data_IF_205782126561
#
_entry.id   IF_205782126561
#
_cell.length_a   1.000
_cell.length_b   1.000
_cell.length_c   1.000
_cell.angle_alpha   90.00
_cell.angle_beta   90.00
_cell.angle_gamma   90.00
#
_symmetry.space_group_name_H-M   'P 1'
#
loop_
_entity.id
_entity.type
_entity.pdbx_description
1 polymer ?
#
# COMPACT_ATOMS: atom_id res chain seq x y z
N UNK A 1 -2.49 15.95 -16.37
CA UNK A 1 -2.28 16.91 -15.45
C UNK A 1 -1.41 16.24 -14.45
N UNK A 2 -0.36 16.80 -14.11
CA UNK A 2 0.29 15.79 -12.55
C UNK A 2 -0.39 16.14 -11.50
N UNK A 3 -0.48 15.06 -10.65
CA UNK A 3 -1.22 15.58 -9.25
C UNK A 3 0.14 15.78 -8.27
N UNK A 4 0.00 17.07 -7.73
CA UNK A 4 0.55 17.92 -6.79
C UNK A 4 0.15 17.71 -5.91
N UNK A 5 0.36 16.54 -5.15
CA UNK A 5 0.78 16.32 -3.70
C UNK A 5 1.61 16.60 -2.71
N UNK A 6 1.55 17.32 -1.91
CA UNK A 6 2.47 17.97 -0.93
C UNK A 6 3.41 16.38 -0.17
N UNK A 7 2.59 15.42 0.30
CA UNK A 7 3.00 14.10 0.72
C UNK A 7 3.24 13.50 -0.93
N UNK A 8 4.48 12.95 -1.09
CA UNK A 8 5.03 11.92 -2.00
C UNK A 8 4.55 10.70 -1.96
N UNK A 9 5.09 9.77 -3.20
CA UNK A 9 4.31 7.81 -2.47
C UNK A 9 5.46 7.59 -1.50
N UNK A 10 4.62 6.85 -0.53
CA UNK A 10 5.46 6.71 0.84
C UNK A 10 5.10 5.44 0.79
N UNK A 11 5.44 3.85 1.34
CA UNK A 11 4.86 2.99 2.28
C UNK A 11 6.24 2.29 2.72
N UNK A 12 6.11 1.71 3.87
CA UNK A 12 6.74 0.99 5.00
C UNK A 12 6.13 -0.62 5.15
N UNK A 13 6.97 -1.13 4.82
CA UNK A 13 6.68 -3.09 5.12
C UNK A 13 7.30 -3.33 6.19
N UNK A 14 6.31 -3.88 7.31
CA UNK A 14 6.82 -4.39 8.54
C UNK A 14 6.45 -5.70 8.71
N UNK A 15 8.01 -6.87 8.18
CA UNK A 15 7.61 -8.16 8.00
C UNK A 15 7.24 -8.59 9.64
N UNK A 16 6.06 -9.72 9.87
CA UNK A 16 5.52 -10.20 10.96
C UNK A 16 6.31 -12.03 11.58
N UNK A 17 5.74 -12.49 12.12
CA UNK A 17 6.33 -13.84 12.22
C UNK A 17 5.61 -14.79 11.01
N UNK A 18 6.29 -15.73 10.47
CA UNK A 18 6.23 -16.49 9.22
C UNK A 18 6.03 -15.49 7.93
N UNK A 19 4.94 -15.63 7.35
CA UNK A 19 4.98 -15.19 5.87
C UNK A 19 3.77 -13.64 6.26
N UNK A 20 3.72 -13.44 7.53
CA UNK A 20 2.79 -11.86 7.63
C UNK A 20 3.54 -11.12 7.02
N UNK A 21 2.80 -9.71 6.73
CA UNK A 21 3.36 -8.45 6.10
C UNK A 21 2.85 -7.80 6.34
N UNK A 22 2.67 -6.42 7.64
CA UNK A 22 2.31 -4.88 7.56
C UNK A 22 2.67 -4.48 6.67
N UNK A 23 2.02 -3.70 6.30
CA UNK A 23 2.00 -2.55 5.12
C UNK A 23 1.44 -1.24 4.90
N UNK A 24 2.21 -0.02 5.84
CA UNK A 24 1.67 1.14 5.83
C UNK A 24 2.01 1.66 4.81
N UNK A 25 0.97 2.07 3.83
CA UNK A 25 0.69 3.10 2.71
C UNK A 25 0.11 4.04 2.60
N UNK A 26 0.58 5.57 2.26
CA UNK A 26 -0.22 6.63 1.57
C UNK A 26 -0.43 6.13 0.56
N UNK A 27 -2.11 5.46 0.09
CA UNK A 27 -2.36 5.25 -1.10
C UNK A 27 -4.31 5.27 -0.57
N UNK A 28 -4.88 5.57 -1.99
CA UNK A 28 -6.47 5.04 -2.14
C UNK A 28 -7.15 3.60 -1.95
N UNK A 29 -6.12 2.73 -2.60
CA UNK A 29 -6.57 1.73 -3.08
C UNK A 29 -6.01 0.57 -1.98
N UNK A 30 -5.62 0.17 -0.15
CA UNK A 30 -5.51 -0.64 0.35
C UNK A 30 -5.38 -1.96 -0.18
N UNK A 31 -6.61 -2.38 -1.03
CA UNK A 31 -7.11 -3.77 -1.09
C UNK A 31 -6.43 -4.49 -2.45
N UNK A 32 -6.25 -3.54 -3.33
CA UNK A 32 -5.05 -3.50 -4.34
C UNK A 32 -3.63 -3.67 -4.08
N UNK A 33 -2.72 -3.09 -3.37
CA UNK A 33 -2.00 -3.23 -2.22
C UNK A 33 -1.36 -4.53 -1.93
N UNK A 34 -2.51 -4.90 -0.99
CA UNK A 34 -2.54 -6.18 -0.70
C UNK A 34 -2.70 -7.18 -1.49
N UNK A 35 -3.56 -6.93 -2.75
CA UNK A 35 -3.41 -8.31 -3.83
C UNK A 35 -2.03 -8.45 -4.65
N UNK A 36 -1.52 -7.08 -4.91
CA UNK A 36 -0.35 -6.95 -5.36
C UNK A 36 1.15 -7.13 -4.46
N UNK A 37 1.22 -6.70 -2.78
CA UNK A 37 2.28 -7.79 -1.95
C UNK A 37 2.10 -9.33 -1.92
N UNK A 38 0.68 -9.63 -1.44
CA UNK A 38 0.21 -11.08 -1.16
C UNK A 38 0.67 -11.78 -2.60
N UNK A 39 0.95 -11.60 -4.00
CA UNK A 39 1.13 -11.84 -5.12
C UNK A 39 3.18 -11.89 -5.36
N UNK A 40 3.43 -10.64 -5.10
CA UNK A 40 4.57 -10.52 -5.17
C UNK A 40 5.49 -11.53 -4.17
N UNK A 41 5.14 -11.50 -3.06
CA UNK A 41 5.87 -12.64 -2.21
C UNK A 41 5.23 -14.01 -2.11
N UNK A 42 4.35 -14.06 -2.99
CA UNK A 42 3.74 -15.48 -3.29
C UNK A 42 3.09 -16.32 -1.87
N UNK A 43 2.50 -15.25 -0.91
CA UNK A 43 1.89 -15.79 0.15
C UNK A 43 0.57 -15.17 0.24
N UNK A 44 -0.17 -16.04 0.43
CA UNK A 44 -2.02 -15.95 0.70
C UNK A 44 -2.22 -14.40 1.66
N UNK A 45 -3.60 -13.80 0.53
CA UNK A 45 -3.85 -12.36 0.81
C UNK A 45 -3.51 -12.30 2.73
N UNK A 46 -4.83 -13.72 3.51
CA UNK A 46 -4.56 -12.94 4.70
C UNK A 46 -3.10 -13.02 5.33
N UNK A 47 -2.08 -13.18 5.22
CA UNK A 47 -1.00 -12.97 5.35
C UNK A 47 -0.83 -11.58 5.43
N UNK A 48 -0.88 -10.55 4.56
CA UNK A 48 -1.15 -9.11 4.38
C UNK A 48 -1.59 -8.55 5.10
N UNK A 49 -1.59 -7.64 5.54
CA UNK A 49 -2.52 -6.31 6.32
C UNK A 49 -1.65 -5.11 5.69
N UNK A 50 -2.94 -4.16 4.83
CA UNK A 50 -2.58 -3.09 4.30
C UNK A 50 -3.21 -1.70 5.08
N UNK A 51 -2.68 -0.73 5.64
CA UNK A 51 -3.43 0.30 6.33
C UNK A 51 -2.84 1.60 5.88
N UNK A 52 -3.86 2.22 5.53
CA UNK A 52 -3.57 3.95 5.22
C UNK A 52 -3.49 4.76 6.68
N UNK A 53 -3.30 5.04 7.75
CA UNK A 53 -3.86 5.48 8.53
C UNK A 53 -4.01 7.49 8.20
N UNK A 54 -3.11 8.28 7.16
CA UNK A 54 -3.11 9.45 6.98
C UNK A 54 -2.44 10.05 5.12
N UNK A 55 -3.51 10.63 4.62
CA UNK A 55 -2.94 10.69 3.63
C UNK A 55 -2.66 12.01 3.45
N UNK A 56 -1.72 13.22 2.79
CA UNK A 56 -1.62 13.93 2.76
C UNK A 56 -1.90 14.25 0.92
N UNK A 57 -3.19 14.09 0.76
CA UNK A 57 -3.62 14.53 -0.69
C UNK A 57 -3.56 13.43 -1.79
N UNK A 58 -4.80 12.81 -2.04
CA UNK A 58 -4.82 11.61 -3.35
C UNK A 58 -4.47 12.23 -4.33
N UNK A 59 -6.10 13.05 -4.53
CA UNK A 59 -5.92 13.50 -5.92
C UNK A 59 -6.59 12.59 -6.96
N UNK A 60 -6.67 11.43 -7.03
CA UNK A 60 -6.56 9.95 -8.30
C UNK A 60 -4.91 9.87 -8.85
N UNK A 61 -4.24 10.23 -7.74
CA UNK A 61 -2.82 10.00 -8.21
C UNK A 61 -2.19 9.33 -7.02
N UNK A 62 -2.43 8.80 -5.81
CA UNK A 62 -2.15 7.67 -4.87
C UNK A 62 -3.43 6.57 -5.22
N UNK A 63 -3.24 6.25 -6.35
CA UNK A 63 -4.00 5.01 -6.99
C UNK A 63 -2.66 4.48 -7.48
N UNK A 64 -3.56 3.19 -7.44
CA UNK A 64 -2.23 1.70 -8.44
C UNK A 64 -2.10 2.82 -9.88
N UNK A 65 -0.44 3.05 -9.70
CA UNK A 65 0.37 3.16 -10.56
C UNK A 65 1.03 1.90 -11.59
N UNK A 66 -0.25 1.06 -12.47
CA UNK A 66 -0.18 -0.06 -12.81
C UNK A 66 0.32 -1.36 -12.27
#
# INVERSE_FOLDING_TARGET
>A
QEHFYLEGQAALALPGEGDEMHVISSTQHPTEIQHKVAHALNVPMHAVRVECRRMGGGFGGKESQG
#
